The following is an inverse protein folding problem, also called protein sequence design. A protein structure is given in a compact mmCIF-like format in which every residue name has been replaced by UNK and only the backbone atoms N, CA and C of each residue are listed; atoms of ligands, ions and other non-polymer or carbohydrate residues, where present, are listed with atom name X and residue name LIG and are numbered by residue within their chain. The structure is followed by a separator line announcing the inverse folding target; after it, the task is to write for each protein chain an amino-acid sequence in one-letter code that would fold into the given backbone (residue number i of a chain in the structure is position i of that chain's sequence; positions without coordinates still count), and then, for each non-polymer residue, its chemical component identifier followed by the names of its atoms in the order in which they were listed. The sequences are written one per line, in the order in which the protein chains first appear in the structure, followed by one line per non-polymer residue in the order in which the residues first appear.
data_IF_322574468613
#
_entry.id   IF_322574468613
#
_cell.length_a   1.000
_cell.length_b   1.000
_cell.length_c   1.000
_cell.angle_alpha   90.00
_cell.angle_beta   90.00
_cell.angle_gamma   90.00
#
_symmetry.space_group_name_H-M   'P 1'
#
loop_
_entity.id
_entity.type
_entity.pdbx_description
1 polymer ?
#
# COMPACT_ATOMS: atom_id res chain seq x y z
N UNK A 1 10.76 0.59 55.10
CA UNK A 1 10.70 -0.67 54.56
C UNK A 1 10.34 -0.09 53.06
N UNK A 2 10.28 0.67 52.15
CA UNK A 2 9.64 0.83 50.91
C UNK A 2 10.11 0.20 49.75
N UNK A 3 9.30 -0.96 49.78
CA UNK A 3 9.30 -1.75 48.23
C UNK A 3 8.87 -0.89 46.99
N UNK A 4 10.28 -0.47 46.56
CA UNK A 4 10.80 -0.13 45.58
C UNK A 4 9.26 -1.02 44.18
N UNK A 5 8.64 -0.23 43.29
CA UNK A 5 7.93 -0.56 42.47
C UNK A 5 8.39 -0.40 41.16
N UNK A 6 9.32 -1.88 40.87
CA UNK A 6 10.22 -2.04 39.80
C UNK A 6 9.16 -1.91 37.92
N UNK A 7 8.92 -0.31 37.58
CA UNK A 7 8.17 -0.75 36.37
C UNK A 7 9.26 -1.43 34.86
N UNK A 8 9.42 -2.28 35.23
CA UNK A 8 9.44 -3.76 33.99
C UNK A 8 9.51 -2.91 32.82
N UNK A 9 10.14 -2.23 32.03
CA UNK A 9 9.69 -2.03 30.36
C UNK A 9 9.06 -2.74 29.97
N UNK A 10 8.14 -2.59 29.48
CA UNK A 10 7.47 -4.08 28.31
C UNK A 10 8.05 -4.30 27.47
N UNK A 11 8.88 -5.87 27.99
CA UNK A 11 9.65 -6.82 26.73
C UNK A 11 8.60 -6.83 25.08
N UNK A 12 9.71 -6.57 24.51
CA UNK A 12 9.17 -6.41 22.51
C UNK A 12 8.50 -7.66 22.44
N UNK A 13 8.37 -8.33 23.13
CA UNK A 13 7.56 -9.72 22.63
C UNK A 13 5.95 -9.46 23.09
N UNK A 14 5.79 -8.52 24.03
CA UNK A 14 4.60 -8.68 25.07
C UNK A 14 3.72 -7.21 24.43
N UNK A 15 4.83 -6.23 23.86
CA UNK A 15 4.01 -5.69 23.02
C UNK A 15 3.87 -5.95 21.51
N UNK A 16 4.33 -6.92 21.17
CA UNK A 16 4.02 -7.41 19.78
C UNK A 16 2.57 -7.84 20.25
N UNK A 17 2.47 -9.13 21.17
CA UNK A 17 1.10 -9.89 21.43
C UNK A 17 0.27 -8.86 21.73
N UNK A 18 0.62 -7.55 22.15
CA UNK A 18 -0.94 -6.76 22.46
C UNK A 18 -1.25 -6.28 21.64
N UNK A 19 -0.64 -6.00 20.35
CA UNK A 19 -0.66 -5.19 19.28
C UNK A 19 -1.54 -6.23 18.11
N UNK A 20 -0.95 -7.48 18.31
CA UNK A 20 -1.58 -8.70 17.47
C UNK A 20 -2.77 -8.71 17.95
N UNK A 21 -3.25 -8.80 19.09
CA UNK A 21 -4.32 -8.73 19.40
C UNK A 21 -5.72 -7.81 19.46
N UNK A 22 -5.33 -6.85 19.56
CA UNK A 22 -5.81 -5.52 19.46
C UNK A 22 -6.27 -5.58 17.96
N UNK A 23 -5.41 -5.99 17.02
CA UNK A 23 -5.86 -6.11 15.62
C UNK A 23 -6.61 -6.60 15.45
N UNK A 24 -6.48 -7.80 15.76
CA UNK A 24 -7.10 -9.21 15.66
C UNK A 24 -8.90 -8.73 16.16
N UNK A 25 -8.58 -8.34 17.50
CA UNK A 25 -10.31 -8.31 18.09
C UNK A 25 -10.90 -6.68 17.21
N UNK A 26 -10.25 -5.66 16.43
CA UNK A 26 -10.64 -5.05 15.81
C UNK A 26 -11.08 -5.34 14.29
N UNK A 27 -10.22 -6.55 14.02
CA UNK A 27 -10.62 -7.11 13.06
C UNK A 27 -11.63 -7.92 12.94
N UNK A 28 -11.75 -9.02 13.83
CA UNK A 28 -13.16 -9.38 13.97
C UNK A 28 -14.48 -8.82 14.64
N UNK A 29 -14.36 -7.60 14.91
CA UNK A 29 -15.62 -7.09 15.22
C UNK A 29 -15.71 -6.41 13.73
N UNK A 30 -15.10 -6.41 12.82
CA UNK A 30 -15.58 -6.22 11.96
C UNK A 30 -15.79 -6.74 10.53
N UNK A 31 -15.30 -8.09 10.96
CA UNK A 31 -16.03 -8.92 10.79
C UNK A 31 -17.66 -10.01 11.11
N UNK A 32 -17.02 -10.00 12.23
CA UNK A 32 -18.66 -10.29 13.32
C UNK A 32 -20.09 -9.42 12.59
N UNK A 33 -19.77 -8.13 12.67
CA UNK A 33 -21.09 -7.10 12.23
C UNK A 33 -21.64 -7.34 11.06
N UNK A 34 -20.95 -8.84 10.24
CA UNK A 34 -21.54 -8.78 8.66
C UNK A 34 -22.70 -9.89 8.95
N UNK A 35 -23.68 -9.85 8.37
CA UNK A 35 -24.42 -10.72 7.97
C UNK A 35 -24.01 -11.80 6.74
N UNK A 36 -24.57 -13.27 7.00
CA UNK A 36 -23.56 -13.75 5.66
C UNK A 36 -24.26 -13.66 4.01
N UNK A 37 -24.89 -12.58 3.92
CA UNK A 37 -25.93 -12.53 2.72
C UNK A 37 -24.75 -11.42 1.40
N UNK A 38 -23.63 -10.76 1.76
CA UNK A 38 -23.01 -9.52 1.64
C UNK A 38 -21.68 -10.56 0.65
N UNK A 39 -21.50 -11.74 0.16
CA UNK A 39 -19.86 -11.61 -0.44
C UNK A 39 -20.50 -11.67 -2.09
N UNK A 40 -19.71 -10.73 -2.61
CA UNK A 40 -20.12 -10.61 -4.19
C UNK A 40 -19.43 -12.05 -4.62
N UNK A 41 -20.44 -12.65 -6.14
CA UNK A 41 -19.58 -13.35 -6.89
C UNK A 41 -18.07 -12.81 -7.19
N UNK A 42 -18.40 -11.86 -7.19
CA UNK A 42 -16.97 -11.23 -8.23
C UNK A 42 -15.90 -11.54 -7.40
N UNK A 43 -15.57 -11.57 -6.09
CA UNK A 43 -14.58 -11.62 -5.23
C UNK A 43 -14.20 -13.25 -5.03
N UNK A 44 -15.51 -13.69 -4.69
CA UNK A 44 -15.27 -15.25 -4.23
C UNK A 44 -14.69 -16.05 -5.46
N UNK A 45 -15.08 -15.56 -6.95
CA UNK A 45 -14.73 -16.33 -8.49
C UNK A 45 -12.98 -15.61 -8.83
N UNK A 46 -12.72 -15.01 -8.22
CA UNK A 46 -11.51 -14.16 -7.98
C UNK A 46 -10.40 -15.17 -7.28
N UNK A 47 -10.50 -15.20 -6.18
CA UNK A 47 -10.40 -15.96 -5.08
C UNK A 47 -10.12 -17.36 -5.74
N UNK A 48 -10.79 -17.93 -5.99
CA UNK A 48 -11.32 -19.48 -6.48
C UNK A 48 -10.33 -19.55 -7.87
N UNK A 49 -10.51 -18.63 -8.99
CA UNK A 49 -9.81 -19.08 -10.00
C UNK A 49 -8.09 -18.77 -9.35
N UNK A 50 -7.69 -17.67 -9.14
CA UNK A 50 -6.28 -18.09 -8.37
C UNK A 50 -5.88 -19.08 -8.06
N UNK A 51 -6.74 -20.00 -7.22
CA UNK A 51 -6.75 -20.77 -6.34
C UNK A 51 -6.33 -22.00 -7.26
N UNK A 52 -7.25 -22.33 -8.14
CA UNK A 52 -7.65 -22.93 -9.04
C UNK A 52 -6.21 -23.20 -9.78
N UNK A 53 -6.05 -22.08 -10.40
CA UNK A 53 -5.06 -21.72 -12.17
C UNK A 53 -3.51 -22.16 -11.11
N UNK A 54 -3.33 -21.98 -10.01
CA UNK A 54 -2.41 -22.37 -9.46
C UNK A 54 -1.78 -23.79 -9.57
N UNK A 55 -3.06 -24.33 -8.62
CA UNK A 55 -3.40 -25.67 -8.74
C UNK A 55 -2.90 -26.42 -10.01
N UNK A 56 -3.76 -25.71 -10.96
CA UNK A 56 -3.36 -26.54 -12.25
C UNK A 56 -1.99 -26.10 -12.58
N UNK A 57 -1.45 -25.00 -12.64
CA UNK A 57 0.13 -24.78 -12.81
C UNK A 57 0.84 -25.49 -12.20
N UNK A 58 0.76 -25.97 -11.04
CA UNK A 58 1.27 -27.03 -10.52
C UNK A 58 1.47 -28.44 -10.74
N UNK A 59 -0.15 -28.85 -11.27
CA UNK A 59 0.24 -29.91 -11.77
C UNK A 59 0.67 -30.46 -13.31
N UNK A 60 0.83 -29.19 -14.15
CA UNK A 60 1.13 -29.11 -15.52
C UNK A 60 2.39 -28.63 -15.38
N UNK A 61 3.03 -28.86 -14.39
CA UNK A 61 4.94 -28.39 -14.22
C UNK A 61 5.01 -29.45 -14.84
N UNK A 62 6.43 -29.49 -15.81
CA UNK A 62 7.26 -30.28 -15.32
C UNK A 62 8.19 -29.95 -14.52
N UNK A 63 8.07 -31.07 -13.48
CA UNK A 63 8.97 -31.57 -12.52
C UNK A 63 10.35 -32.54 -13.17
N UNK A 64 10.92 -31.70 -13.90
CA UNK A 64 12.07 -32.10 -14.51
C UNK A 64 12.47 -33.35 -14.22
N UNK A 65 12.49 -34.32 -14.29
CA UNK A 65 13.79 -35.37 -14.14
C UNK A 65 14.84 -34.64 -14.73
N UNK A 66 15.73 -34.08 -14.45
CA UNK A 66 17.02 -34.03 -14.72
C UNK A 66 18.36 -34.66 -15.22
N UNK A 67 18.19 -35.19 -16.58
CA UNK A 67 18.77 -35.73 -16.55
C UNK A 67 20.07 -35.60 -16.54
N UNK A 68 21.29 -36.06 -15.63
CA UNK A 68 22.42 -35.15 -14.54
C UNK A 68 23.38 -35.60 -15.52
N UNK A 69 23.31 -35.88 -17.18
CA UNK A 69 24.46 -36.27 -17.51
C UNK A 69 25.47 -35.51 -18.53
N UNK A 70 24.77 -34.11 -18.60
CA UNK A 70 25.33 -33.12 -19.40
C UNK A 70 25.28 -31.87 -19.21
N UNK A 71 24.87 -31.19 -18.09
CA UNK A 71 25.04 -29.77 -17.68
C UNK A 71 26.32 -29.17 -17.09
N UNK A 72 27.37 -28.73 -17.64
CA UNK A 72 28.32 -27.65 -17.08
C UNK A 72 27.66 -27.31 -15.90
N UNK A 73 28.09 -27.67 -14.20
CA UNK A 73 27.23 -26.77 -13.57
C UNK A 73 27.35 -25.44 -13.61
N UNK A 74 26.83 -24.48 -13.73
CA UNK A 74 26.50 -23.51 -13.20
C UNK A 74 27.00 -23.10 -11.88
N UNK A 75 27.61 -22.52 -11.58
CA UNK A 75 28.49 -21.88 -9.96
C UNK A 75 27.21 -21.72 -9.13
N UNK A 76 27.33 -22.28 -8.17
CA UNK A 76 26.42 -22.60 -7.00
C UNK A 76 26.09 -20.96 -6.36
N UNK A 77 25.17 -19.91 -7.00
CA UNK A 77 24.93 -18.70 -6.24
C UNK A 77 23.88 -18.47 -7.87
N UNK A 78 22.90 -18.74 -7.20
CA UNK A 78 21.42 -17.86 -7.34
C UNK A 78 20.11 -18.53 -7.89
N UNK A 79 20.64 -19.86 -8.62
CA UNK A 79 19.67 -20.54 -9.71
C UNK A 79 19.06 -21.57 -8.66
N UNK A 80 19.12 -21.91 -7.52
CA UNK A 80 18.08 -22.92 -6.79
C UNK A 80 16.52 -22.55 -6.31
N UNK A 81 16.41 -20.63 -6.10
CA UNK A 81 14.83 -20.62 -6.23
C UNK A 81 13.77 -19.78 -7.31
N UNK A 82 14.43 -20.13 -8.41
CA UNK A 82 13.69 -19.71 -9.70
C UNK A 82 14.05 -21.00 -10.28
N UNK A 83 13.18 -21.92 -10.36
CA UNK A 83 12.93 -23.33 -10.75
C UNK A 83 11.91 -22.52 -11.61
N UNK A 84 12.47 -22.66 -12.90
CA UNK A 84 12.25 -22.17 -14.48
C UNK A 84 10.70 -23.06 -14.23
N UNK A 85 9.63 -22.48 -13.60
CA UNK A 85 8.37 -23.36 -13.82
C UNK A 85 7.64 -23.16 -15.42
N UNK A 86 8.51 -24.06 -15.99
CA UNK A 86 7.78 -24.00 -17.78
C UNK A 86 6.74 -25.27 -18.17
N UNK A 87 5.29 -24.24 -17.52
CA UNK A 87 4.38 -24.94 -17.79
C UNK A 87 4.22 -24.19 -19.07
N UNK A 88 2.93 -24.67 -19.62
CA UNK A 88 2.27 -23.93 -21.09
C UNK A 88 1.35 -23.38 -20.50
N UNK A 89 1.06 -23.30 -19.32
CA UNK A 89 0.01 -21.97 -18.63
C UNK A 89 0.66 -20.65 -18.47
N UNK A 90 1.95 -20.96 -17.27
CA UNK A 90 2.57 -19.74 -17.55
C UNK A 90 3.48 -19.21 -19.11
N UNK A 91 3.74 -20.00 -19.98
CA UNK A 91 4.03 -19.25 -21.24
C UNK A 91 2.83 -18.87 -22.11
N UNK A 92 1.60 -19.56 -21.92
CA UNK A 92 0.64 -18.71 -22.64
C UNK A 92 0.07 -17.74 -22.23
N UNK A 93 -0.45 -17.49 -20.17
CA UNK A 93 -0.97 -16.48 -20.04
C UNK A 93 -0.04 -15.58 -19.12
N UNK A 94 1.07 -15.53 -19.25
CA UNK A 94 2.07 -14.36 -18.74
C UNK A 94 2.23 -13.32 -20.16
N UNK A 95 2.61 -12.71 -19.46
CA UNK A 95 2.43 -10.64 -20.40
C UNK A 95 3.89 -10.38 -20.56
N UNK A 96 3.89 -11.17 -21.77
CA UNK A 96 5.87 -10.32 -22.12
C UNK A 96 5.58 -9.45 -23.29
N UNK A 97 6.77 -8.69 -22.73
CA UNK A 97 6.86 -6.97 -23.33
C UNK A 97 7.24 -7.19 -24.92
N UNK A 98 7.52 -8.20 -25.29
CA UNK A 98 7.92 -7.71 -26.78
C UNK A 98 7.05 -8.86 -27.24
N UNK A 99 6.02 -9.45 -26.74
CA UNK A 99 4.58 -10.47 -27.43
C UNK A 99 3.70 -8.84 -28.07
N UNK A 100 3.58 -8.08 -27.57
CA UNK A 100 2.76 -6.70 -27.57
C UNK A 100 3.44 -6.43 -29.20
N UNK A 101 4.34 -6.05 -29.38
CA UNK A 101 5.04 -5.61 -30.56
C UNK A 101 4.90 -6.49 -31.26
N UNK A 102 4.91 -7.58 -31.35
CA UNK A 102 4.79 -8.60 -32.52
C UNK A 102 2.71 -8.64 -33.16
N UNK A 103 3.04 -8.09 -34.36
CA UNK A 103 1.15 -8.36 -34.68
C UNK A 103 0.66 -9.61 -35.18
N UNK A 104 1.25 -10.47 -35.22
CA UNK A 104 1.14 -12.13 -34.90
C UNK A 104 0.38 -12.47 -33.77
N UNK A 105 0.81 -11.76 -32.59
CA UNK A 105 0.59 -12.40 -31.02
C UNK A 105 -0.24 -11.61 -30.72
N UNK A 106 -0.85 -10.37 -31.52
CA UNK A 106 -1.85 -9.27 -30.85
C UNK A 106 -2.87 -9.45 -29.90
N UNK A 107 -3.53 -10.90 -30.59
CA UNK A 107 -4.85 -11.86 -29.58
C UNK A 107 -4.35 -12.10 -28.14
N UNK A 108 -2.98 -12.95 -28.27
CA UNK A 108 -2.63 -13.70 -27.37
C UNK A 108 -2.14 -12.67 -25.83
N UNK A 109 -1.61 -11.20 -26.58
CA UNK A 109 -0.81 -10.80 -26.04
C UNK A 109 -1.90 -9.59 -25.07
N UNK A 110 -3.54 -9.86 -25.89
CA UNK A 110 -4.67 -9.17 -25.32
C UNK A 110 -5.03 -9.84 -23.71
N UNK A 111 -5.11 -10.80 -24.07
CA UNK A 111 -5.63 -12.48 -23.42
C UNK A 111 -4.57 -12.44 -22.22
N UNK A 112 -3.60 -12.66 -22.32
CA UNK A 112 -2.07 -12.47 -21.43
C UNK A 112 -2.24 -11.16 -20.45
N UNK A 113 -2.72 -9.90 -21.00
CA UNK A 113 -2.84 -8.64 -20.18
C UNK A 113 -3.86 -8.64 -19.48
N UNK A 114 -5.18 -9.40 -19.56
CA UNK A 114 -6.01 -10.02 -18.88
C UNK A 114 -6.03 -10.59 -17.64
N UNK A 115 -5.01 -11.55 -18.12
CA UNK A 115 -5.18 -12.89 -17.43
C UNK A 115 -3.88 -12.90 -16.18
N UNK A 116 -2.84 -12.22 -16.66
CA UNK A 116 -1.60 -12.28 -15.88
C UNK A 116 -1.95 -12.15 -14.33
N UNK A 117 -2.66 -11.50 -13.73
CA UNK A 117 -2.82 -10.99 -12.54
C UNK A 117 -3.14 -12.20 -11.36
N UNK A 118 -3.68 -13.29 -12.37
CA UNK A 118 -4.20 -14.58 -11.70
C UNK A 118 -3.34 -15.71 -11.77
N UNK A 119 -1.87 -15.43 -12.44
CA UNK A 119 -0.93 -16.25 -12.41
C UNK A 119 0.03 -16.26 -11.62
N UNK A 120 0.11 -17.12 -10.09
CA UNK A 120 1.23 -17.05 -9.31
C UNK A 120 2.27 -18.37 -9.51
N UNK A 121 3.06 -18.01 -9.40
CA UNK A 121 4.47 -18.66 -9.53
C UNK A 121 4.93 -19.50 -8.26
N UNK A 122 4.36 -18.59 -7.07
CA UNK A 122 4.73 -19.08 -5.92
C UNK A 122 3.72 -19.41 -4.90
N UNK A 123 3.87 -20.51 -3.82
CA UNK A 123 2.66 -20.68 -2.91
C UNK A 123 1.95 -18.98 -2.07
N UNK A 124 3.46 -18.58 -1.54
CA UNK A 124 3.72 -17.40 -0.93
C UNK A 124 3.11 -15.84 -1.40
N UNK A 125 3.24 -16.20 -2.90
CA UNK A 125 2.52 -14.83 -3.72
C UNK A 125 0.94 -15.51 -3.32
N UNK A 126 0.51 -16.64 -4.03
CA UNK A 126 -1.02 -17.19 -3.88
C UNK A 126 -1.49 -16.35 -2.19
N UNK A 127 -0.90 -17.30 -1.17
CA UNK A 127 -1.28 -16.50 0.05
C UNK A 127 -1.27 -15.26 0.44
N UNK A 128 -0.49 -14.65 -0.10
CA UNK A 128 -0.68 -12.88 0.06
C UNK A 128 -1.81 -12.50 -0.56
N UNK A 129 -1.76 -12.68 -1.83
CA UNK A 129 -2.93 -12.68 -2.91
C UNK A 129 -4.57 -12.61 -2.16
N UNK A 130 -4.32 -13.89 -1.53
CA UNK A 130 -5.94 -14.26 -0.89
C UNK A 130 -6.05 -13.55 0.07
N UNK A 131 -5.05 -13.04 0.90
CA UNK A 131 -5.20 -11.48 2.26
C UNK A 131 -5.54 -10.55 1.20
N UNK A 132 -4.62 -10.17 0.33
CA UNK A 132 -5.45 -8.90 -0.24
C UNK A 132 -6.94 -9.04 -1.33
N UNK A 133 -7.20 -9.86 -1.59
CA UNK A 133 -8.69 -10.15 -2.15
C UNK A 133 -9.48 -10.70 -0.88
N UNK A 134 -8.91 -10.74 -0.14
CA UNK A 134 -9.85 -11.31 1.23
C UNK A 134 -10.29 -9.57 1.82
N UNK A 135 -9.02 -8.80 2.11
CA UNK A 135 -9.26 -7.31 2.83
C UNK A 135 -9.95 -6.94 1.77
N UNK A 136 -10.03 -6.86 0.59
CA UNK A 136 -10.62 -6.07 -0.71
C UNK A 136 -12.36 -6.37 -0.21
N UNK A 137 -12.60 -7.55 -0.42
CA UNK A 137 -13.91 -8.41 -0.14
C UNK A 137 -14.42 -7.58 1.05
N UNK A 138 -13.56 -6.98 2.70
CA UNK A 138 -14.14 -7.29 3.33
C UNK A 138 -14.38 -5.42 3.86
N UNK A 139 -13.55 -4.52 3.67
CA UNK A 139 -13.34 -3.19 4.22
C UNK A 139 -13.60 -2.49 2.66
N UNK A 140 -13.40 -2.88 1.12
CA UNK A 140 -13.88 -2.46 0.09
C UNK A 140 -15.05 -2.14 -0.22
N UNK A 141 -15.26 -3.36 -0.60
CA UNK A 141 -16.60 -3.91 -1.27
C UNK A 141 -17.59 -3.45 -0.72
N UNK A 142 -17.75 -3.27 0.69
CA UNK A 142 -19.40 -2.42 1.33
C UNK A 142 -19.56 -1.71 0.98
N UNK A 143 -18.28 -0.68 0.52
CA UNK A 143 -18.22 1.02 0.84
C UNK A 143 -18.88 1.66 -0.43
N UNK A 144 -17.98 0.81 -1.98
CA UNK A 144 -17.12 1.27 -3.06
C UNK A 144 -19.01 0.09 -4.01
N UNK A 145 -18.95 -1.01 -3.27
CA UNK A 145 -19.99 -1.97 -3.93
C UNK A 145 -19.20 -2.69 -5.02
N UNK A 146 -19.57 -3.92 -5.71
CA UNK A 146 -19.28 -4.77 -6.32
C UNK A 146 -19.02 -4.34 -7.59
N UNK A 147 -19.72 -3.54 -8.13
CA UNK A 147 -19.36 -2.56 -9.60
C UNK A 147 -18.34 -1.73 -9.69
N UNK A 148 -18.17 -0.85 -8.66
CA UNK A 148 -16.81 -0.31 -8.42
C UNK A 148 -15.40 -1.27 -8.12
N UNK A 149 -15.32 -1.88 -7.56
CA UNK A 149 -14.64 -2.67 -6.87
C UNK A 149 -13.92 -3.34 -8.32
N UNK A 150 -14.49 -3.82 -8.90
CA UNK A 150 -14.31 -4.55 -10.37
C UNK A 150 -13.34 -4.00 -11.20
N UNK A 151 -14.06 -2.53 -11.74
CA UNK A 151 -13.94 -1.52 -12.28
C UNK A 151 -12.66 -1.03 -11.74
N UNK A 152 -12.38 -0.81 -10.77
CA UNK A 152 -10.92 -0.68 -10.18
C UNK A 152 -9.63 -1.59 -10.39
N UNK A 153 -10.39 -3.16 -10.05
CA UNK A 153 -9.29 -4.05 -10.77
C UNK A 153 -9.20 -4.15 -11.88
N UNK A 154 -9.57 -4.17 -12.25
CA UNK A 154 -9.45 -3.96 -14.25
C UNK A 154 -8.59 -2.72 -14.84
N UNK A 155 -8.94 -1.44 -14.02
CA UNK A 155 -8.28 -0.29 -14.23
C UNK A 155 -6.74 0.22 -14.08
N UNK A 156 -6.87 -1.13 -12.91
CA UNK A 156 -5.32 -0.69 -12.01
C UNK A 156 -4.36 -1.79 -12.82
N UNK A 157 -5.11 -3.25 -13.23
CA UNK A 157 -4.06 -4.23 -13.50
C UNK A 157 -3.86 -3.49 -15.12
N UNK A 158 -4.63 -3.28 -15.79
CA UNK A 158 -4.49 -2.97 -17.37
C UNK A 158 -3.68 -1.79 -17.14
N UNK A 159 -3.55 -0.88 -16.78
CA UNK A 159 -2.71 0.35 -16.55
C UNK A 159 -1.70 0.49 -16.32
N UNK A 160 -0.79 -0.62 -15.22
CA UNK A 160 0.32 -1.48 -14.69
C UNK A 160 0.45 -1.92 -15.88
N UNK A 161 -0.15 -2.84 -16.39
CA UNK A 161 0.48 -3.44 -17.65
C UNK A 161 1.29 -2.69 -18.77
N UNK A 162 0.34 -1.74 -19.40
CA UNK A 162 0.52 -0.78 -19.92
C UNK A 162 1.98 -0.12 -19.33
N UNK A 163 2.18 0.32 -18.43
CA UNK A 163 3.25 1.15 -17.94
C UNK A 163 4.31 0.34 -17.32
N UNK A 164 4.47 -0.97 -17.37
CA UNK A 164 5.66 -2.05 -16.65
C UNK A 164 5.53 -2.42 -18.39
N UNK A 165 4.59 -2.61 -18.99
CA UNK A 165 5.80 -3.33 -20.69
C UNK A 165 6.22 -1.59 -21.31
N UNK A 166 5.78 -0.66 -21.59
CA UNK A 166 6.09 0.48 -21.71
C UNK A 166 7.78 0.79 -20.89
N UNK A 167 7.79 0.22 -19.83
CA UNK A 167 9.07 0.45 -18.92
C UNK A 167 10.50 -0.60 -19.20
N UNK A 168 9.97 -1.46 -19.97
CA UNK A 168 10.55 -2.68 -20.49
C UNK A 168 11.27 -2.22 -22.12
N UNK A 169 10.29 -1.79 -22.57
CA UNK A 169 10.55 -1.11 -24.40
C UNK A 169 11.51 0.05 -23.45
N UNK A 170 11.47 0.90 -23.24
CA UNK A 170 12.50 2.04 -22.52
C UNK A 170 13.55 1.42 -22.38
N UNK A 171 13.83 0.59 -21.38
CA UNK A 171 15.28 -0.54 -21.23
C UNK A 171 15.90 -1.15 -22.18
N UNK A 172 14.82 -1.33 -23.32
CA UNK A 172 15.69 -2.24 -24.36
C UNK A 172 16.20 -1.28 -25.23
N UNK A 173 15.43 0.03 -25.27
CA UNK A 173 15.70 1.44 -26.48
C UNK A 173 17.15 1.66 -25.57
N UNK A 174 17.45 1.41 -24.38
CA UNK A 174 18.68 2.53 -23.87
C UNK A 174 19.91 1.26 -23.94
N UNK A 175 19.74 -0.36 -23.64
CA UNK A 175 20.70 -0.53 -23.37
C UNK A 175 20.54 -1.69 -24.82
N UNK A 176 19.93 -2.08 -25.55
CA UNK A 176 19.90 -2.49 -26.57
C UNK A 176 20.03 -4.55 -26.56
N UNK A 177 19.73 -4.68 -25.15
CA UNK A 177 19.15 -6.37 -25.35
C UNK A 177 18.38 -6.55 -25.20
N UNK A 178 18.00 -7.98 -26.14
CA UNK A 178 16.53 -8.56 -26.04
C UNK A 178 16.07 -9.14 -25.07
N UNK A 179 16.94 -9.64 -24.24
CA UNK A 179 16.57 -9.92 -22.57
C UNK A 179 15.16 -9.25 -21.68
N UNK A 180 15.19 -7.88 -21.94
CA UNK A 180 14.24 -6.94 -21.35
C UNK A 180 13.33 -7.16 -22.40
N UNK A 181 12.74 -7.59 -23.49
CA UNK A 181 11.81 -8.00 -24.41
C UNK A 181 11.12 -9.35 -24.01
N UNK A 182 11.75 -10.07 -24.13
CA UNK A 182 11.67 -11.97 -24.31
C UNK A 182 11.79 -12.82 -22.96
N UNK A 183 12.69 -11.96 -22.36
CA UNK A 183 13.24 -13.17 -21.17
C UNK A 183 11.79 -12.34 -19.90
N UNK A 184 11.62 -11.62 -19.87
CA UNK A 184 10.98 -10.80 -18.52
C UNK A 184 9.29 -10.96 -18.89
N UNK A 185 9.29 -11.66 -17.90
CA UNK A 185 7.09 -12.22 -18.16
C UNK A 185 6.78 -11.65 -16.36
N UNK A 186 5.07 -11.09 -17.09
CA UNK A 186 4.89 -10.39 -16.23
C UNK A 186 3.79 -11.45 -15.57
N UNK A 187 3.17 -11.31 -14.14
CA UNK A 187 3.22 -12.31 -14.12
C UNK A 187 2.28 -11.73 -12.31
N UNK A 188 0.86 -12.03 -11.86
CA UNK A 188 0.95 -12.05 -10.48
C UNK A 188 0.10 -10.88 -10.04
N UNK A 189 -0.08 -10.31 -9.09
CA UNK A 189 -1.45 -9.47 -8.53
C UNK A 189 -0.94 -8.86 -7.88
N UNK A 190 0.39 -8.44 -7.39
CA UNK A 190 1.49 -7.58 -7.22
C UNK A 190 0.65 -6.22 -7.27
N UNK A 191 0.01 -5.42 -8.32
CA UNK A 191 -0.13 -4.27 -8.53
C UNK A 191 -1.63 -4.37 -7.49
N UNK A 192 -2.67 -5.33 -7.53
CA UNK A 192 -3.75 -4.76 -6.85
C UNK A 192 -3.37 -5.11 -5.63
N UNK A 193 -2.22 -6.06 -5.10
CA UNK A 193 -1.98 -5.79 -3.89
C UNK A 193 -1.31 -4.25 -3.24
N UNK A 194 -0.61 -3.46 -4.20
CA UNK A 194 -0.95 -2.17 -3.35
C UNK A 194 -1.69 -1.22 -3.56
N UNK A 195 -2.40 -1.85 -4.73
CA UNK A 195 -3.59 -1.12 -5.08
C UNK A 195 -4.65 -0.92 -3.87
N UNK A 196 -4.67 -2.27 -3.10
CA UNK A 196 -5.48 -2.91 -1.76
C UNK A 196 -4.80 -2.26 -0.38
N UNK A 197 -3.18 -1.84 -0.80
CA UNK A 197 -2.60 -0.49 0.10
C UNK A 197 -3.20 0.67 0.51
N UNK A 198 -2.84 0.78 -0.65
CA UNK A 198 -3.30 2.35 -0.83
C UNK A 198 -4.68 2.77 -1.06
N UNK A 199 -5.49 1.45 -0.73
CA UNK A 199 -6.99 1.66 -0.54
C UNK A 199 -7.37 1.76 1.50
N UNK A 200 -7.03 1.06 2.05
CA UNK A 200 -6.85 0.76 2.91
C UNK A 200 -6.35 1.72 4.12
N UNK A 201 -5.27 2.85 3.77
CA UNK A 201 -4.82 4.37 3.52
C UNK A 201 -5.63 5.14 3.72
N UNK A 202 -6.56 5.21 2.36
CA UNK A 202 -7.63 6.22 2.16
C UNK A 202 -9.03 5.85 3.27
N UNK A 203 -9.11 4.56 3.41
CA UNK A 203 -10.13 4.58 4.47
C UNK A 203 -10.06 4.17 5.75
N UNK A 204 -9.06 4.13 6.45
CA UNK A 204 -8.19 4.15 7.71
C UNK A 204 -7.23 4.77 8.08
N UNK A 205 -7.10 5.92 7.51
CA UNK A 205 -5.49 6.84 7.55
C UNK A 205 -4.76 6.42 9.00
N UNK A 206 -5.69 7.17 9.82
CA UNK A 206 -5.11 7.00 11.08
C UNK A 206 -5.37 6.01 12.42
N UNK A 207 -5.65 4.77 11.93
CA UNK A 207 -5.38 3.66 12.71
C UNK A 207 -4.24 3.20 12.78
N UNK A 208 -3.53 3.30 13.98
CA UNK A 208 -2.23 2.97 14.42
C UNK A 208 -2.23 1.36 14.44
N UNK A 209 -1.28 0.65 13.74
CA UNK A 209 -1.36 -0.85 13.37
C UNK A 209 0.01 -1.23 14.54
N UNK A 210 1.01 -0.67 14.94
CA UNK A 210 2.02 -0.92 15.85
C UNK A 210 2.68 0.39 16.34
N UNK A 211 2.24 -0.04 17.68
CA UNK A 211 3.08 1.12 18.66
C UNK A 211 4.17 0.34 19.01
N UNK A 212 5.57 0.96 18.87
CA UNK A 212 6.83 0.55 19.06
C UNK A 212 7.45 1.60 20.14
N UNK A 213 8.48 1.51 21.14
CA UNK A 213 8.73 2.67 21.31
C UNK A 213 9.53 3.42 20.92
N UNK A 214 10.04 3.32 19.32
CA UNK A 214 10.47 4.73 18.58
C UNK A 214 9.61 4.76 17.51
N UNK A 215 8.51 4.46 17.81
CA UNK A 215 7.24 5.23 17.08
C UNK A 215 5.92 4.75 16.89
N UNK A 216 4.92 5.02 16.21
CA UNK A 216 3.38 4.16 15.85
C UNK A 216 4.17 4.27 14.81
N UNK A 217 3.75 3.13 14.24
CA UNK A 217 3.65 2.88 12.46
C UNK A 217 1.25 3.09 12.40
N UNK A 218 1.41 4.02 11.58
CA UNK A 218 0.25 4.46 10.92
C UNK A 218 -0.07 3.92 9.98
N UNK A 219 -1.35 3.19 9.22
CA UNK A 219 -1.71 3.02 8.10
C UNK A 219 -1.37 3.86 6.90
N UNK A 220 -0.95 5.42 7.16
CA UNK A 220 -0.64 6.27 6.39
C UNK A 220 0.80 5.96 5.68
N UNK A 221 1.42 4.65 6.61
CA UNK A 221 3.12 4.49 6.23
C UNK A 221 2.97 3.19 5.38
N UNK A 222 1.57 2.34 5.09
CA UNK A 222 1.87 0.86 5.02
C UNK A 222 2.14 1.11 3.07
N UNK A 223 1.23 1.51 2.28
CA UNK A 223 1.57 1.45 1.04
C UNK A 223 3.48 1.56 0.70
N UNK A 224 3.86 2.79 1.62
CA UNK A 224 5.42 2.71 0.74
C UNK A 224 5.86 1.58 1.72
N UNK A 225 5.96 1.64 3.08
CA UNK A 225 6.49 0.18 4.13
C UNK A 225 6.28 -0.97 3.12
N UNK A 226 4.89 -1.52 2.65
CA UNK A 226 5.35 -2.26 1.21
C UNK A 226 6.09 -2.69 0.14
N UNK A 227 5.94 -1.42 -0.37
CA UNK A 227 7.10 -1.08 -1.33
C UNK A 227 8.27 -1.90 -1.21
N UNK A 228 8.85 -0.80 0.66
CA UNK A 228 10.41 -1.26 0.92
C UNK A 228 10.44 -2.73 1.21
N UNK A 229 9.33 -3.14 1.64
CA UNK A 229 9.75 -4.72 1.80
C UNK A 229 10.05 -5.39 0.87
N UNK A 230 8.77 -4.95 -0.58
CA UNK A 230 9.08 -5.58 -2.03
C UNK A 230 10.57 -6.03 -1.93
N UNK A 231 11.32 -4.13 -2.19
CA UNK A 231 12.56 -3.65 -2.44
C UNK A 231 13.22 -5.31 -1.63
N UNK A 232 13.39 -4.89 -0.29
CA UNK A 232 13.90 -6.27 0.06
C UNK A 232 14.42 -7.35 -0.16
N UNK A 233 12.02 -7.79 -0.22
CA UNK A 233 12.61 -9.43 -0.26
C UNK A 233 13.74 -9.65 -2.14
N UNK A 234 13.42 -8.46 -3.26
CA UNK A 234 14.15 -8.45 -4.14
C UNK A 234 15.45 -8.79 -4.15
N UNK A 235 16.07 -7.68 -3.06
CA UNK A 235 17.08 -8.04 -2.88
C UNK A 235 17.79 -9.15 -2.33
N UNK A 236 16.80 -10.00 -1.19
CA UNK A 236 17.45 -11.27 -1.13
C UNK A 236 17.16 -12.25 -1.88
N UNK A 237 16.78 -12.28 -2.85
CA UNK A 237 16.20 -13.30 -4.63
C UNK A 237 15.03 -13.52 -4.35
N UNK A 238 14.46 -13.02 -3.43
CA UNK A 238 12.95 -13.97 -2.76
C UNK A 238 11.86 -13.86 -3.85
N UNK A 239 11.81 -12.29 -4.60
CA UNK A 239 10.98 -11.95 -5.50
C UNK A 239 11.52 -11.33 -7.16
N UNK A 240 11.33 -11.22 -8.34
CA UNK A 240 11.36 -10.74 -9.18
C UNK A 240 11.52 -9.74 -9.37
N UNK A 241 12.24 -8.61 -10.21
CA UNK A 241 12.05 -7.33 -10.04
C UNK A 241 10.77 -6.76 -10.54
N UNK A 242 10.51 -7.66 -11.67
CA UNK A 242 9.04 -7.45 -12.05
C UNK A 242 7.71 -7.12 -11.57
N UNK A 243 7.81 -7.97 -10.24
CA UNK A 243 6.99 -7.64 -9.26
C UNK A 243 7.26 -6.09 -8.20
N UNK A 244 8.37 -6.35 -7.92
CA UNK A 244 8.40 -4.78 -7.18
C UNK A 244 7.78 -3.75 -8.30
N UNK A 245 8.66 -3.58 -9.50
CA UNK A 245 8.05 -2.61 -10.58
C UNK A 245 6.22 -2.61 -10.78
N UNK A 246 5.73 -3.68 -10.81
CA UNK A 246 4.37 -3.88 -10.80
C UNK A 246 3.93 -3.15 -9.81
N UNK A 247 4.40 -3.20 -8.39
CA UNK A 247 3.53 -2.76 -7.45
C UNK A 247 4.18 -0.99 -7.13
N UNK A 248 4.92 -0.97 -7.87
CA UNK A 248 5.61 0.70 -7.80
C UNK A 248 4.42 1.41 -8.79
N UNK A 249 4.03 0.54 -10.11
CA UNK A 249 3.18 1.52 -10.51
C UNK A 249 1.44 1.37 -10.44
N UNK A 250 1.42 0.25 -9.62
CA UNK A 250 0.31 -0.32 -8.95
C UNK A 250 0.10 1.19 -7.87
N UNK A 251 0.82 1.34 -6.96
CA UNK A 251 0.97 2.18 -5.56
C UNK A 251 0.46 3.88 -6.38
N UNK A 252 1.29 4.33 -8.11
CA UNK A 252 1.21 5.31 -8.34
C UNK A 252 -0.35 5.14 -8.98
N UNK A 253 -0.73 4.28 -10.00
CA UNK A 253 -2.04 4.27 -10.54
C UNK A 253 -2.93 4.28 -9.77
N UNK A 254 -3.27 3.76 -8.59
CA UNK A 254 -3.83 3.60 -7.63
C UNK A 254 -4.57 4.78 -6.65
N UNK A 255 -3.72 5.18 -6.07
CA UNK A 255 -3.21 6.82 -5.75
C UNK A 255 -4.01 7.55 -6.65
N UNK A 256 -3.74 7.25 -7.77
CA UNK A 256 -4.07 8.08 -9.12
C UNK A 256 -5.85 8.71 -9.50
N UNK A 257 -6.07 7.17 -9.05
CA UNK A 257 -7.43 6.40 -9.45
C UNK A 257 -8.14 6.91 -8.28
N UNK A 258 -8.08 6.85 -6.78
CA UNK A 258 -8.83 6.65 -5.56
C UNK A 258 -8.60 8.58 -5.32
N UNK A 259 -7.51 9.16 -5.87
CA UNK A 259 -7.57 10.78 -5.79
C UNK A 259 -8.40 11.49 -6.13
N UNK A 260 -8.79 10.95 -7.99
CA UNK A 260 -9.63 11.97 -8.96
C UNK A 260 -10.46 10.98 -9.60
N UNK A 261 -10.19 9.87 -9.75
CA UNK A 261 -11.04 8.76 -10.91
C UNK A 261 -12.04 8.65 -10.19
N UNK A 262 -12.06 8.16 -9.06
CA UNK A 262 -13.16 7.28 -8.16
C UNK A 262 -14.35 7.67 -8.43
N UNK A 263 -15.48 7.02 -8.33
CA UNK A 263 -16.81 7.87 -8.59
C UNK A 263 -17.73 7.36 -6.86
N UNK A 264 -18.15 8.20 -6.44
CA UNK A 264 -19.12 8.53 -5.43
C UNK A 264 -20.37 8.27 -5.69
N UNK A 265 -21.25 7.29 -4.70
CA UNK A 265 -22.79 7.52 -4.67
C UNK A 265 -23.45 9.09 -4.88
N UNK A 266 -22.47 10.28 -3.87
CA UNK A 266 -23.06 11.35 -3.80
C UNK A 266 -22.72 12.31 -5.14
N UNK A 267 -21.98 11.96 -6.12
CA UNK A 267 -21.62 12.38 -6.98
C UNK A 267 -20.11 13.40 -7.23
N UNK A 268 -19.66 13.21 -6.14
CA UNK A 268 -18.34 13.40 -6.05
C UNK A 268 -17.38 12.52 -6.41
N UNK A 269 -16.26 12.93 -7.37
CA UNK A 269 -15.36 12.60 -7.72
C UNK A 269 -13.66 12.44 -6.56
N UNK A 270 -13.30 11.23 -6.43
CA UNK A 270 -11.72 11.39 -5.59
C UNK A 270 -12.23 11.73 -4.70
N UNK A 271 -10.77 11.46 -3.60
CA UNK A 271 -10.32 11.72 -2.14
C UNK A 271 -9.33 13.18 -2.51
N UNK A 272 -9.44 14.54 -2.68
CA UNK A 272 -8.94 15.43 -3.09
C UNK A 272 -8.24 15.79 -1.61
N UNK A 273 -8.83 14.91 -0.68
CA UNK A 273 -8.57 15.62 1.04
C UNK A 273 -6.69 16.14 1.24
N UNK A 274 -6.28 16.76 1.84
CA UNK A 274 -4.92 16.71 2.46
C UNK A 274 -4.26 15.51 2.94
N UNK A 275 -5.02 15.11 3.69
CA UNK A 275 -4.90 13.56 4.18
C UNK A 275 -4.69 12.26 3.07
N UNK A 276 -4.95 12.44 1.92
CA UNK A 276 -4.70 11.27 0.83
C UNK A 276 -4.12 12.56 -0.21
N UNK A 277 -2.90 12.82 0.12
CA UNK A 277 -1.63 13.60 -0.56
C UNK A 277 -1.13 12.82 -0.72
N UNK A 278 -0.21 12.43 -2.19
CA UNK A 278 0.92 11.98 -2.40
C UNK A 278 1.77 11.96 -1.47
N UNK A 279 1.98 13.03 -0.89
CA UNK A 279 3.25 13.47 -0.10
C UNK A 279 3.07 12.74 1.29
N UNK A 280 1.50 12.72 1.93
CA UNK A 280 0.68 12.19 3.19
C UNK A 280 1.19 10.25 3.11
N UNK A 281 1.46 9.94 2.13
CA UNK A 281 2.42 8.54 2.55
C UNK A 281 4.00 8.10 2.46
N UNK A 282 4.79 9.65 2.75
CA UNK A 282 6.13 9.52 2.93
C UNK A 282 6.32 9.76 4.25
N UNK A 283 7.26 9.29 5.07
CA UNK A 283 7.48 10.18 6.52
C UNK A 283 8.14 11.81 6.20
N UNK A 284 7.49 11.87 7.53
CA UNK A 284 7.57 13.85 7.78
C UNK A 284 8.89 13.93 7.22
N UNK A 285 10.09 13.65 7.17
CA UNK A 285 11.75 14.16 6.89
C UNK A 285 11.72 14.00 5.26
N UNK A 286 10.49 13.41 4.21
CA UNK A 286 10.72 13.08 3.12
C UNK A 286 9.71 14.03 2.01
N UNK A 287 8.69 14.50 3.05
CA UNK A 287 7.62 15.21 2.69
C UNK A 287 7.60 16.30 1.89
N UNK A 288 8.87 17.44 2.25
CA UNK A 288 8.39 18.43 1.52
C UNK A 288 9.69 17.74 0.38
N UNK A 289 10.32 17.02 0.19
CA UNK A 289 10.97 16.82 -1.50
C UNK A 289 9.74 15.82 -2.53
N UNK A 290 9.38 15.13 -1.68
CA UNK A 290 8.02 14.56 -2.64
C UNK A 290 6.33 15.45 -3.05
N UNK A 291 6.04 16.52 -2.33
CA UNK A 291 5.48 17.47 -2.73
C UNK A 291 5.61 18.11 -3.52
N UNK A 292 7.11 18.23 -3.84
CA UNK A 292 7.19 19.19 -5.57
C UNK A 292 7.04 18.47 -6.42
N UNK A 293 7.49 17.10 -6.57
CA UNK A 293 6.59 15.98 -7.27
C UNK A 293 5.35 15.42 -7.49
N UNK A 294 4.74 15.62 -6.40
CA UNK A 294 3.43 15.52 -5.89
C UNK A 294 2.15 16.39 -7.19
N UNK A 295 3.13 17.87 -6.63
CA UNK A 295 2.43 19.04 -7.35
C UNK A 295 2.54 19.34 -8.94
N UNK A 296 3.64 18.50 -9.45
CA UNK A 296 4.13 18.90 -10.72
C UNK A 296 3.17 17.79 -11.21
N UNK A 297 2.50 16.42 -10.66
CA UNK A 297 1.80 15.03 -11.21
C UNK A 297 0.52 15.62 -11.10
N UNK A 298 -0.02 16.88 -10.08
CA UNK A 298 -1.10 16.95 -9.73
C UNK A 298 -1.13 18.47 -11.29
N UNK A 299 -0.23 18.90 -11.63
CA UNK A 299 -0.50 20.73 -12.39
C UNK A 299 -0.06 19.52 -13.63
N UNK A 300 -0.37 18.40 -14.24
CA UNK A 300 -0.10 17.62 -15.47
C UNK A 300 -1.25 17.42 -15.78
N UNK A 301 -2.10 16.64 -14.18
CA UNK A 301 -3.26 16.31 -14.88
C UNK A 301 -4.33 17.18 -14.74
N UNK A 302 -3.93 17.92 -14.27
CA UNK A 302 -5.01 19.64 -14.59
C UNK A 302 -4.95 19.82 -15.85
N UNK A 303 -3.94 19.60 -16.47
CA UNK A 303 -3.47 20.17 -17.60
C UNK A 303 -4.34 19.65 -18.58
N UNK A 304 -4.06 17.87 -19.14
CA UNK A 304 -4.64 17.03 -19.36
C UNK A 304 -6.19 17.20 -19.33
N UNK A 305 -6.73 17.83 -18.44
CA UNK A 305 -8.36 17.87 -18.23
C UNK A 305 -8.73 16.90 -17.39
N UNK A 306 -7.61 15.98 -16.97
CA UNK A 306 -8.23 14.40 -16.18
C UNK A 306 -8.77 14.86 -14.21
N UNK A 307 -8.12 16.52 -13.86
CA UNK A 307 -8.69 16.57 -13.03
C UNK A 307 -9.33 18.15 -13.26
N UNK A 308 -10.56 18.88 -12.44
CA UNK A 308 -10.61 20.42 -12.00
C UNK A 308 -9.42 20.58 -11.39
N UNK A 309 -9.20 21.97 -11.27
CA UNK A 309 -8.28 22.61 -10.63
C UNK A 309 -9.34 22.71 -9.21
N UNK A 310 -8.63 22.68 -8.06
CA UNK A 310 -9.11 23.06 -6.99
C UNK A 310 -9.42 24.26 -6.53
N UNK A 311 -10.71 24.75 -7.00
CA UNK A 311 -11.67 25.89 -6.85
C UNK A 311 -11.73 26.40 -4.99
N UNK A 312 -10.57 26.86 -5.29
CA UNK A 312 -10.55 27.77 -3.82
C UNK A 312 -11.63 28.05 -2.73
N UNK A 313 -12.91 28.25 -3.77
CA UNK A 313 -14.18 28.27 -3.03
C UNK A 313 -14.49 27.39 -2.31
N UNK A 314 -14.47 26.41 -2.61
CA UNK A 314 -14.72 24.85 -2.16
C UNK A 314 -14.29 24.59 -0.51
N UNK A 315 -13.02 25.04 -0.10
CA UNK A 315 -12.37 24.83 0.90
C UNK A 315 -12.61 25.73 2.28
N UNK A 316 -13.00 27.04 1.49
CA UNK A 316 -13.39 28.53 2.29
C UNK A 316 -13.81 27.90 3.63
N UNK A 317 -15.69 27.12 3.31
CA UNK A 317 -16.38 27.17 4.67
C UNK A 317 -15.80 26.51 5.64
N UNK A 318 -14.67 24.94 5.41
CA UNK A 318 -14.33 24.19 5.75
C UNK A 318 -13.18 24.75 6.44
N UNK A 319 -12.30 25.53 6.41
CA UNK A 319 -11.25 26.19 6.59
C UNK A 319 -11.65 27.50 7.79
N UNK A 320 -12.72 28.03 7.90
CA UNK A 320 -13.66 28.93 8.35
C UNK A 320 -14.43 28.02 10.39
N UNK A 321 -15.14 26.74 9.32
CA UNK A 321 -15.34 26.12 10.18
C UNK A 321 -13.94 25.44 11.22
N UNK A 322 -13.27 24.88 10.60
CA UNK A 322 -11.72 23.99 11.58
C UNK A 322 -11.47 25.53 12.56
N UNK A 323 -11.16 26.65 11.94
CA UNK A 323 -11.00 27.83 12.25
C UNK A 323 -11.85 27.61 13.89
N UNK A 324 -13.38 28.05 13.53
CA UNK A 324 -14.05 28.28 14.65
C UNK A 324 -13.84 27.16 15.70
N UNK A 325 -13.97 26.11 15.41
CA UNK A 325 -14.04 24.59 16.12
C UNK A 325 -12.80 24.58 16.72
N UNK A 326 -11.07 25.01 16.22
CA UNK A 326 -9.84 25.46 17.09
C UNK A 326 -10.29 26.34 17.92
N UNK A 327 -10.90 27.45 17.62
CA UNK A 327 -11.08 28.79 18.68
C UNK A 327 -11.99 28.14 19.62
N UNK A 328 -13.15 27.54 19.47
CA UNK A 328 -13.88 26.26 20.58
C UNK A 328 -13.16 25.76 21.46
N UNK A 329 -11.97 25.38 21.18
CA UNK A 329 -10.99 24.56 21.70
C UNK A 329 -10.43 24.78 22.86
N UNK A 330 -9.99 26.25 21.77
CA UNK A 330 -8.60 27.04 22.80
C UNK A 330 -9.21 28.12 23.93
N UNK A 331 -10.37 28.23 23.48
CA UNK A 331 -11.59 28.76 24.53
C UNK A 331 -12.04 27.77 25.64
N UNK A 332 -12.26 26.84 25.31
CA UNK A 332 -12.75 25.44 26.79
C UNK A 332 -11.40 25.18 27.52
N UNK A 333 -10.13 25.93 26.82
CA UNK A 333 -9.13 25.65 28.04
C UNK A 333 -8.90 26.82 28.88
N UNK A 334 -9.02 26.58 30.02
CA UNK A 334 -9.45 27.24 30.42
C UNK A 334 -7.70 27.41 31.40
N UNK A 335 -6.94 28.45 31.52
CA UNK A 335 -5.36 28.53 32.00
C UNK A 335 -5.35 28.10 33.56
N UNK A 336 -4.73 26.67 33.75
CA UNK A 336 -4.24 26.39 34.92
C UNK A 336 -3.60 27.53 35.69
N UNK A 337 -3.65 27.95 36.59
CA UNK A 337 -3.37 29.30 37.79
C UNK A 337 -2.52 28.26 37.85
N UNK A 338 -1.39 28.78 37.73
CA UNK A 338 -0.32 28.31 38.77
C UNK A 338 0.05 28.67 40.73
N UNK A 339 -0.17 27.39 41.02
CA UNK A 339 -0.17 27.02 42.62
C UNK A 339 0.88 27.04 42.85
N UNK A 340 2.41 27.91 43.03
CA UNK A 340 3.56 27.58 43.44
C UNK A 340 3.70 27.05 44.58
N UNK A 341 3.91 25.69 44.58
CA UNK A 341 4.26 24.68 46.18
C UNK A 341 5.34 25.68 46.75
N UNK A 342 5.17 26.24 47.24
CA UNK A 342 6.38 26.19 48.81
C UNK A 342 7.38 25.03 49.30
N UNK A 343 8.46 25.47 48.73
CA UNK A 343 9.79 24.44 49.44
C UNK A 343 10.64 25.20 50.43
N UNK A 344 10.66 25.03 51.95
CA UNK A 344 11.34 25.84 52.83
C UNK A 344 12.86 25.28 52.37
N UNK A 345 13.85 26.26 52.08
CA UNK A 345 15.31 26.09 52.89
C UNK A 345 15.79 27.92 52.75
N UNK A 346 15.88 27.59 54.08
CA UNK A 346 17.43 28.42 54.94
C UNK A 346 17.83 30.14 54.53
N UNK A 347 18.07 30.61 55.36
CA UNK A 347 18.74 31.62 55.52
C UNK A 347 19.47 33.02 55.16
N UNK A 348 18.68 34.03 55.55
CA UNK A 348 19.48 35.19 55.88
C UNK A 348 19.09 36.35 55.81
N UNK A 349 19.15 37.21 57.11
CA UNK A 349 19.26 38.35 57.25
C UNK A 349 18.94 39.25 56.19
N UNK A 350 17.81 40.81 56.71
CA UNK A 350 18.35 41.53 57.35
C UNK A 350 16.87 42.79 57.41
N UNK A 351 16.36 43.39 57.85
CA UNK A 351 15.77 45.00 58.38
C UNK A 351 14.96 45.51 57.34
N UNK A 352 13.86 45.83 57.90
CA UNK A 352 13.19 47.43 58.11
C UNK A 352 13.12 48.51 56.84
N UNK A 353 12.24 48.34 56.28
CA UNK A 353 11.28 49.59 56.27
C UNK A 353 10.43 49.89 55.44
N UNK A 354 9.43 50.42 55.75
CA UNK A 354 7.82 51.10 54.91
C UNK A 354 8.72 52.62 54.99
N UNK A 355 7.96 53.23 53.62
CA UNK A 355 6.86 54.15 54.20
C UNK A 355 5.73 53.92 53.25
N UNK A 356 4.82 53.92 53.88
CA UNK A 356 3.42 54.43 53.36
C UNK A 356 3.55 56.13 52.77
N UNK A 357 2.19 56.51 51.86
CA UNK A 357 1.53 57.43 51.53
C UNK A 357 2.08 57.78 49.85
N UNK A 358 0.89 58.29 49.19
CA UNK A 358 -0.46 58.81 49.04
C UNK A 358 -1.48 57.63 48.29
#
# INVERSE_FOLDING_TARGET
MAEQEQSEAPTFGRLLERNVIYLYEQFVKLIEGRGKSSRSPFVTSLCVSLVIIYLINLLTSDWGTSDTSNRVVPEANTEFFWTNFDSPITEMFTLTPGNILSPRFWIWSAISTITYPLIELHWWQVLNDVIAIYLSSTLIEPLWGSKELFSFFLIINLSVAFLTTSHYIILYSIYGSDEYLYNVRLYGCSAYCAAICVSVKQLLPESVLIGTPLGKFKNNNVPLAALFLSLILYALNIIESSLVLMFFYGFIVSWIYLRFIQNHPNGHRGDLSDGFSFASFFPNVLKPGVAIVSNFIYSFFVAIRLCSPIDDRQYQPLRVLGERLNQEHDSQQVPMRNHKFKHHQSGDYQYLSQPMNV
#
